data_IF_322100240524
#
_entry.id   IF_322100240524
#
_cell.length_a   1.000
_cell.length_b   1.000
_cell.length_c   1.000
_cell.angle_alpha   90.00
_cell.angle_beta   90.00
_cell.angle_gamma   90.00
#
_symmetry.space_group_name_H-M   'P 1'
#
loop_
_entity.id
_entity.type
_entity.pdbx_description
1 polymer ?
#
# COMPACT_ATOMS: atom_id res chain seq x y z
N UNK A 1 10.30 2.63 16.27
CA UNK A 1 11.86 1.78 14.96
C UNK A 1 10.77 1.73 14.28
N UNK A 2 11.18 1.86 12.91
CA UNK A 2 10.75 1.09 11.68
C UNK A 2 11.17 0.05 11.77
N UNK A 3 9.47 -0.91 11.76
CA UNK A 3 10.65 -2.20 11.95
C UNK A 3 11.00 -2.85 10.77
N UNK A 4 12.21 -3.26 10.63
CA UNK A 4 12.84 -3.58 9.17
C UNK A 4 12.13 -4.97 8.01
N UNK A 5 11.23 -5.43 9.20
CA UNK A 5 10.09 -6.32 8.41
C UNK A 5 9.55 -5.51 7.77
N UNK A 6 8.88 -4.86 8.22
CA UNK A 6 7.91 -3.45 7.57
C UNK A 6 8.24 -2.90 6.38
N UNK A 7 10.18 -2.90 6.07
CA UNK A 7 10.80 -2.18 5.06
C UNK A 7 10.88 -2.97 3.79
N UNK A 8 11.01 -4.24 3.84
CA UNK A 8 11.13 -5.84 3.16
C UNK A 8 9.74 -5.34 2.38
N UNK A 9 8.50 -5.24 3.15
CA UNK A 9 6.75 -5.71 2.63
C UNK A 9 6.84 -4.71 1.82
N UNK A 10 7.36 -3.59 2.20
CA UNK A 10 7.19 -1.95 1.65
C UNK A 10 8.15 -2.39 0.29
N UNK A 11 8.67 -2.68 0.26
CA UNK A 11 9.96 -2.30 -1.05
C UNK A 11 9.90 -3.39 -2.20
N UNK A 12 8.95 -4.54 -1.77
CA UNK A 12 8.18 -5.83 -2.29
C UNK A 12 7.02 -5.80 -3.10
N UNK A 13 6.18 -4.15 -2.07
CA UNK A 13 4.90 -3.83 -2.77
C UNK A 13 5.24 -2.86 -3.27
N UNK A 14 6.14 -1.86 -3.62
CA UNK A 14 6.64 -1.08 -4.47
C UNK A 14 7.07 -1.35 -5.91
N UNK A 15 8.02 -2.43 -5.62
CA UNK A 15 8.49 -3.30 -7.09
C UNK A 15 7.01 -4.02 -7.84
N UNK A 16 6.17 -4.66 -7.29
CA UNK A 16 5.04 -5.51 -7.51
C UNK A 16 4.20 -4.17 -8.05
N UNK A 17 4.07 -3.08 -7.82
CA UNK A 17 2.86 -2.11 -7.90
C UNK A 17 3.78 -0.92 -8.67
N UNK A 18 4.05 -0.85 -10.11
CA UNK A 18 4.83 0.41 -10.45
C UNK A 18 3.98 2.04 -9.88
N UNK A 19 5.04 2.92 -9.27
CA UNK A 19 4.20 4.02 -8.86
C UNK A 19 2.87 3.61 -7.97
N UNK A 20 3.05 3.22 -7.48
CA UNK A 20 2.56 3.23 -5.76
C UNK A 20 3.38 3.35 -4.13
N UNK A 21 3.13 4.20 -3.63
CA UNK A 21 3.44 4.31 -2.41
C UNK A 21 2.98 3.77 -1.74
N UNK A 22 4.01 2.79 -0.87
CA UNK A 22 3.23 1.96 0.64
C UNK A 22 4.15 2.35 2.03
N UNK A 23 3.56 2.83 2.97
CA UNK A 23 4.16 2.92 3.99
C UNK A 23 2.80 2.02 5.55
N UNK A 24 4.15 2.00 6.26
CA UNK A 24 3.33 1.51 7.59
C UNK A 24 3.01 2.68 9.08
N UNK A 25 1.76 2.96 8.92
CA UNK A 25 1.16 3.61 10.09
C UNK A 25 1.26 3.12 11.29
N UNK A 26 2.70 3.31 11.90
CA UNK A 26 2.98 3.49 13.13
C UNK A 26 1.75 3.85 14.81
N UNK A 27 1.02 4.81 14.02
CA UNK A 27 0.35 5.31 15.10
C UNK A 27 -1.50 4.43 14.73
N UNK A 28 -1.81 3.91 14.18
CA UNK A 28 -2.98 3.60 13.09
C UNK A 28 -2.87 2.02 13.40
N UNK A 29 -1.24 1.06 13.33
CA UNK A 29 -0.80 0.29 13.26
C UNK A 29 -1.72 -0.03 12.18
N UNK A 30 -1.74 0.24 11.11
CA UNK A 30 -2.22 -0.64 9.49
C UNK A 30 -1.13 -0.31 8.88
N UNK A 31 -1.39 -0.86 7.51
CA UNK A 31 -0.37 -0.61 6.17
C UNK A 31 -1.40 0.46 5.60
N UNK A 32 -0.62 1.43 4.75
CA UNK A 32 -1.02 2.62 3.97
C UNK A 32 -0.21 2.30 2.56
N UNK A 33 -1.32 2.86 1.57
CA UNK A 33 -1.22 2.57 0.34
C UNK A 33 -1.56 3.69 -0.83
N UNK A 34 -0.70 4.88 -1.43
CA UNK A 34 -1.37 5.16 -2.42
C UNK A 34 -1.41 4.88 -3.83
N UNK A 35 -2.46 4.83 -4.38
CA UNK A 35 -2.08 4.06 -5.65
C UNK A 35 -3.01 5.50 -6.84
N UNK A 36 -1.92 5.30 -7.79
CA UNK A 36 -2.46 6.09 -9.12
C UNK A 36 -3.21 5.78 -10.14
N UNK A 37 -4.43 6.32 -9.80
CA UNK A 37 -5.57 5.78 -10.92
C UNK A 37 -5.86 6.57 -11.85
N UNK A 38 -4.83 6.90 -12.52
CA UNK A 38 -5.53 7.91 -13.98
C UNK A 38 -5.47 9.15 -13.45
N UNK A 39 -6.98 9.61 -13.46
CA UNK A 39 -7.68 11.27 -12.51
C UNK A 39 -7.29 11.08 -11.29
N UNK A 40 -7.36 9.88 -10.30
CA UNK A 40 -7.42 10.19 -9.49
C UNK A 40 -7.01 9.58 -8.13
N UNK A 41 -5.96 10.16 -7.39
CA UNK A 41 -4.66 9.32 -6.76
C UNK A 41 -5.84 8.61 -5.27
N UNK A 42 -6.38 7.08 -4.96
CA UNK A 42 -6.85 6.75 -4.07
C UNK A 42 -5.71 6.29 -3.17
N UNK A 43 -6.05 6.75 -1.94
CA UNK A 43 -5.22 6.13 -0.61
C UNK A 43 -6.44 4.55 -0.02
N UNK A 44 -5.59 3.65 0.08
CA UNK A 44 -6.49 2.37 0.59
C UNK A 44 -5.38 2.28 2.03
N UNK A 45 -6.07 1.71 3.33
CA UNK A 45 -5.01 0.97 4.25
C UNK A 45 -5.80 -0.38 4.76
N UNK A 46 -5.15 -0.91 5.14
CA UNK A 46 -5.52 -2.31 5.81
C UNK A 46 -4.79 -2.80 7.04
N UNK A 47 -4.85 -3.65 8.17
CA UNK A 47 -4.22 -4.32 8.76
C UNK A 47 -3.09 -5.09 8.70
N UNK A 48 -3.78 -5.65 7.84
CA UNK A 48 -2.55 -6.65 6.75
C UNK A 48 -1.82 -6.18 5.54
N UNK A 49 -1.32 -6.96 5.08
CA UNK A 49 -0.48 -6.56 4.04
C UNK A 49 -1.31 -7.37 3.22
N UNK A 50 -1.50 -8.46 2.86
CA UNK A 50 -1.78 -9.37 2.03
C UNK A 50 -3.73 -8.84 1.82
N UNK A 51 -4.26 -8.08 2.84
CA UNK A 51 -5.81 -7.05 2.66
C UNK A 51 -4.79 -5.81 1.99
N UNK A 52 -4.54 -5.17 2.63
CA UNK A 52 -3.02 -4.43 1.69
C UNK A 52 -3.21 -4.38 0.16
N UNK A 53 -2.70 -5.12 -0.69
CA UNK A 53 -2.50 -6.01 -1.93
C UNK A 53 -4.15 -5.82 -2.53
N UNK A 54 -4.75 -6.42 -2.12
CA UNK A 54 -5.97 -6.74 -2.60
C UNK A 54 -6.67 -5.14 -2.55
N UNK A 55 -7.07 -4.48 -1.38
CA UNK A 55 -7.14 -2.78 -1.86
C UNK A 55 -6.46 -2.62 -3.22
N UNK A 56 -5.37 -2.35 -3.09
CA UNK A 56 -4.47 -1.66 -4.14
C UNK A 56 -4.66 -2.40 -5.37
N UNK A 57 -5.10 -3.65 -5.90
CA UNK A 57 -5.80 -4.36 -6.74
C UNK A 57 -7.03 -3.60 -7.27
N UNK A 58 -7.77 -3.55 -6.11
CA UNK A 58 -9.30 -3.05 -6.03
C UNK A 58 -9.54 -1.29 -6.42
N UNK A 59 -8.38 -0.99 -6.21
CA UNK A 59 -8.29 0.69 -6.53
C UNK A 59 -8.11 1.29 -7.93
N UNK A 60 -6.87 0.04 -8.12
CA UNK A 60 -6.51 -0.43 -9.87
C UNK A 60 -7.36 -0.47 -11.00
N UNK A 61 -8.09 -1.39 -10.79
CA UNK A 61 -9.53 -2.19 -11.23
C UNK A 61 -10.81 -0.93 -11.58
N UNK A 62 -10.73 0.07 -10.64
CA UNK A 62 -12.04 1.01 -10.69
C UNK A 62 -12.02 1.66 -11.95
N UNK A 63 -11.44 1.37 -12.84
CA UNK A 63 -11.68 2.12 -14.39
C UNK A 63 -12.47 1.92 -15.18
#
# INVERSE_FOLDING_TARGET
MPDPSHAATIAGLQERFAGVVCWWGIYTYEWWAIVPGGTQWKIVNAEDPDTLVQQILKARNYR
#
